data_IF_906024769735
#
_entry.id   IF_906024769735
#
_cell.length_a   1.000
_cell.length_b   1.000
_cell.length_c   1.000
_cell.angle_alpha   90.00
_cell.angle_beta   90.00
_cell.angle_gamma   90.00
#
_symmetry.space_group_name_H-M   'P 1'
#
loop_
_entity.id
_entity.type
_entity.pdbx_description
1 polymer ?
#
# COMPACT_ATOMS: atom_id res chain seq x y z
N UNK A 1 -3.19 -11.16 21.43
CA UNK A 1 -2.26 -11.29 20.56
C UNK A 1 -1.74 -9.86 20.87
N UNK A 2 -0.22 -10.09 20.60
CA UNK A 2 0.62 -8.81 20.64
C UNK A 2 1.13 -8.62 19.27
N UNK A 3 1.76 -7.67 18.26
CA UNK A 3 2.10 -7.45 17.34
C UNK A 3 3.09 -6.00 17.57
N UNK A 4 4.31 -6.42 16.71
CA UNK A 4 5.54 -5.62 16.59
C UNK A 4 5.43 -4.82 15.01
N UNK A 5 5.94 -3.51 15.03
CA UNK A 5 5.92 -2.95 14.09
C UNK A 5 7.74 -2.07 14.01
N UNK A 6 8.39 -2.96 13.72
CA UNK A 6 9.93 -2.55 12.53
C UNK A 6 9.85 -1.96 11.83
N UNK A 7 10.20 -0.12 12.08
CA UNK A 7 10.17 0.86 11.12
C UNK A 7 8.99 1.40 11.34
N UNK A 8 8.92 2.63 11.93
CA UNK A 8 7.34 3.78 12.11
C UNK A 8 7.06 4.45 11.07
N UNK A 9 7.51 4.22 10.01
CA UNK A 9 7.00 5.42 8.79
C UNK A 9 5.47 5.26 8.11
N UNK A 10 5.06 5.87 7.16
CA UNK A 10 4.02 6.65 6.60
C UNK A 10 2.92 5.18 6.78
N UNK A 11 3.69 3.84 6.62
CA UNK A 11 3.03 2.71 6.21
C UNK A 11 2.74 1.45 7.43
N UNK A 12 3.53 1.88 8.13
CA UNK A 12 3.35 1.63 9.80
C UNK A 12 2.54 2.43 10.69
N UNK A 13 2.74 3.90 9.89
CA UNK A 13 1.06 4.26 10.72
C UNK A 13 -0.15 4.61 10.44
N UNK A 14 0.02 3.75 9.26
CA UNK A 14 -1.70 3.68 8.63
C UNK A 14 -2.01 2.28 9.08
N UNK A 15 -1.24 1.52 9.04
CA UNK A 15 -1.73 -0.09 9.66
C UNK A 15 -2.16 -0.33 11.26
N UNK A 16 -1.38 0.75 11.81
CA UNK A 16 -1.52 1.10 13.03
C UNK A 16 -2.84 1.95 13.29
N UNK A 17 -3.25 3.16 12.82
CA UNK A 17 -4.24 3.73 12.08
C UNK A 17 -5.65 2.82 12.59
N UNK A 18 -5.10 1.95 11.27
CA UNK A 18 -6.82 1.27 10.95
C UNK A 18 -6.78 0.21 11.88
N UNK A 19 -5.74 -0.54 12.50
CA UNK A 19 -6.07 -1.35 13.74
C UNK A 19 -6.77 -1.06 14.71
N UNK A 20 -6.19 0.29 15.27
CA UNK A 20 -6.89 1.24 16.47
C UNK A 20 -7.88 1.71 16.49
N UNK A 21 -8.57 2.45 15.30
CA UNK A 21 -9.39 2.57 14.93
C UNK A 21 -10.69 1.83 14.59
N UNK A 22 -10.40 0.99 14.38
CA UNK A 22 -11.33 -0.41 14.27
C UNK A 22 -11.43 -1.19 15.11
N UNK A 23 -10.91 -0.69 16.21
CA UNK A 23 -10.62 -1.57 17.80
C UNK A 23 -10.12 -3.55 17.67
N UNK A 24 -9.39 -3.49 16.16
CA UNK A 24 -8.82 -4.88 15.64
C UNK A 24 -8.15 -5.36 17.06
N UNK A 25 -6.92 -4.89 17.29
CA UNK A 25 -6.46 -5.05 19.08
C UNK A 25 -6.13 -3.36 19.69
N UNK A 26 -5.89 -4.00 20.98
CA UNK A 26 -5.94 -3.02 21.92
C UNK A 26 -4.60 -1.82 21.56
N UNK A 27 -4.08 -0.89 21.61
CA UNK A 27 -3.11 -0.40 21.77
C UNK A 27 -1.92 -0.68 22.41
N UNK A 28 -2.23 -1.13 23.77
CA UNK A 28 -0.58 -1.44 24.18
C UNK A 28 -0.72 -2.76 23.82
N UNK A 29 -1.37 -4.25 22.94
CA UNK A 29 -1.00 -5.05 22.19
C UNK A 29 0.18 -4.77 21.26
N UNK A 30 0.65 -3.39 20.50
CA UNK A 30 1.03 -3.22 19.83
C UNK A 30 2.82 -2.49 20.31
N UNK A 31 3.43 -2.97 19.73
CA UNK A 31 4.61 -2.31 19.93
C UNK A 31 4.61 -1.81 18.69
N UNK A 32 6.46 -0.71 18.64
CA UNK A 32 6.97 0.16 17.54
C UNK A 32 8.51 0.23 17.96
N UNK A 33 9.41 0.21 16.82
CA UNK A 33 11.01 0.10 16.83
C UNK A 33 10.99 1.59 15.72
N UNK A 34 12.23 2.43 15.60
CA UNK A 34 12.38 3.24 14.41
C UNK A 34 13.96 3.40 14.96
N UNK A 35 14.38 3.83 13.88
CA UNK A 35 16.17 4.28 14.18
C UNK A 35 15.82 5.43 14.59
N UNK A 36 14.79 6.36 14.08
CA UNK A 36 14.47 7.83 14.29
C UNK A 36 13.20 7.82 15.72
N UNK A 37 14.08 8.18 16.54
CA UNK A 37 13.00 8.04 18.53
C UNK A 37 11.47 9.25 18.02
N UNK A 38 11.88 9.81 17.34
CA UNK A 38 11.16 10.87 16.99
C UNK A 38 9.69 10.22 16.29
N UNK A 39 9.43 9.22 15.47
CA UNK A 39 8.49 8.89 14.55
C UNK A 39 8.26 7.81 16.04
N UNK A 40 8.81 7.26 16.72
CA UNK A 40 8.31 6.07 17.39
C UNK A 40 7.72 7.08 18.67
N UNK A 41 8.12 8.26 19.18
CA UNK A 41 7.72 9.02 20.20
C UNK A 41 6.23 9.56 19.79
N UNK A 42 5.89 9.84 18.39
CA UNK A 42 5.05 10.71 17.93
C UNK A 42 4.09 9.60 17.50
N UNK A 43 4.29 8.00 17.07
CA UNK A 43 3.56 6.97 17.38
C UNK A 43 2.44 6.46 18.83
N UNK A 44 3.75 6.69 19.51
CA UNK A 44 3.20 6.31 21.05
C UNK A 44 2.30 7.61 21.58
N UNK A 45 2.47 8.51 21.32
CA UNK A 45 1.68 9.62 21.62
C UNK A 45 0.22 10.16 21.04
N UNK A 46 0.37 9.83 19.70
CA UNK A 46 -1.11 9.71 18.85
C UNK A 46 -1.79 8.19 19.12
N UNK A 47 -1.41 7.39 19.11
CA UNK A 47 -2.14 5.85 19.43
C UNK A 47 -2.09 5.34 20.33
N UNK A 48 -1.03 6.07 21.54
CA UNK A 48 -0.89 4.88 22.76
C UNK A 48 -0.31 3.62 22.85
N UNK A 49 0.14 3.39 21.87
CA UNK A 49 1.29 1.95 21.48
C UNK A 49 1.96 1.84 22.44
N UNK A 50 2.74 1.14 22.28
CA UNK A 50 4.38 0.53 23.04
C UNK A 50 5.26 1.30 22.49
N UNK A 51 6.19 2.39 22.84
CA UNK A 51 7.53 2.67 21.80
C UNK A 51 8.46 1.20 22.93
N UNK A 52 9.74 1.04 21.49
CA UNK A 52 10.67 0.31 22.50
C UNK A 52 11.93 1.05 21.35
N UNK A 53 13.06 0.71 22.49
CA UNK A 53 14.40 1.54 21.28
C UNK A 53 15.35 0.38 20.67
N UNK A 54 15.04 -0.89 20.78
CA UNK A 54 15.54 -1.86 19.91
C UNK A 54 14.73 -2.99 19.80
N UNK A 55 15.13 -3.39 18.19
CA UNK A 55 14.15 -4.25 18.02
C UNK A 55 14.38 -5.48 18.65
N UNK A 56 14.97 -6.38 19.50
CA UNK A 56 14.84 -7.01 20.26
C UNK A 56 13.53 -7.73 21.39
N UNK A 57 13.76 -6.42 22.21
CA UNK A 57 12.85 -6.49 23.21
C UNK A 57 11.47 -6.05 22.26
N UNK A 58 11.80 -5.15 21.45
CA UNK A 58 10.25 -5.32 20.57
C UNK A 58 9.28 -6.55 19.93
N UNK A 59 10.58 -7.32 19.67
CA UNK A 59 9.75 -8.59 18.91
C UNK A 59 9.43 -9.96 20.27
N UNK A 60 9.85 -9.56 21.24
CA UNK A 60 10.28 -10.86 22.37
C UNK A 60 8.76 -11.87 22.47
N UNK A 61 8.04 -10.77 22.64
CA UNK A 61 6.65 -11.39 23.41
C UNK A 61 5.52 -11.02 22.04
N UNK A 62 5.97 -10.87 20.75
CA UNK A 62 5.18 -10.37 19.50
C UNK A 62 4.56 -11.75 18.91
N UNK A 63 3.29 -11.85 18.46
CA UNK A 63 3.20 -12.72 17.60
C UNK A 63 3.24 -12.89 16.36
N UNK A 64 2.99 -11.30 16.00
CA UNK A 64 3.21 -10.93 14.31
C UNK A 64 4.05 -9.62 14.22
N UNK A 65 5.44 -10.32 13.75
CA UNK A 65 6.24 -8.80 13.22
C UNK A 65 6.25 -8.24 12.35
N UNK A 66 5.76 -7.33 11.66
CA UNK A 66 5.73 -6.01 10.38
C UNK A 66 6.90 -5.80 10.39
N UNK A 67 7.78 -6.15 9.40
CA UNK A 67 8.75 -5.34 8.89
C UNK A 67 8.76 -4.35 7.68
N UNK A 68 8.64 -2.97 8.33
CA UNK A 68 8.44 -1.72 7.59
C UNK A 68 9.30 -0.96 7.58
N UNK A 69 10.41 -0.97 7.38
CA UNK A 69 12.05 -0.41 6.69
C UNK A 69 11.87 -0.32 5.18
N UNK A 70 12.71 0.43 5.17
CA UNK A 70 13.06 0.80 3.39
C UNK A 70 13.76 -0.60 3.26
N UNK A 71 13.60 -1.36 1.65
CA UNK A 71 14.58 -2.45 1.56
C UNK A 71 15.60 -2.63 1.61
N UNK A 72 16.60 -1.43 1.35
CA UNK A 72 17.84 -1.37 1.26
C UNK A 72 18.56 -1.28 2.65
N UNK A 73 17.57 -1.27 3.92
CA UNK A 73 17.80 -1.91 4.89
C UNK A 73 17.90 -3.15 5.45
N UNK A 74 16.96 -4.40 4.74
CA UNK A 74 16.89 -5.66 5.35
C UNK A 74 18.29 -6.27 5.82
N UNK A 75 19.23 -5.90 5.09
CA UNK A 75 20.08 -6.93 5.04
C UNK A 75 20.86 -6.45 6.86
N UNK A 76 20.95 -5.32 7.25
CA UNK A 76 21.18 -4.38 8.86
C UNK A 76 20.25 -5.42 9.10
N UNK A 77 18.94 -5.04 9.19
CA UNK A 77 18.34 -5.83 10.28
C UNK A 77 17.76 -7.25 10.31
N UNK A 78 18.47 -8.31 9.04
CA UNK A 78 18.52 -9.04 9.38
C UNK A 78 19.52 -9.69 10.07
N UNK A 79 20.60 -8.92 10.09
CA UNK A 79 22.04 -9.43 10.98
C UNK A 79 21.85 -9.13 12.35
N UNK A 80 20.52 -8.59 12.84
CA UNK A 80 19.97 -8.21 14.42
C UNK A 80 19.35 -9.34 14.57
N UNK A 81 18.53 -9.64 13.75
CA UNK A 81 17.19 -10.37 13.76
C UNK A 81 16.99 -11.73 13.16
N UNK A 82 18.54 -12.42 12.80
CA UNK A 82 18.57 -13.79 12.51
C UNK A 82 18.68 -14.93 13.39
N UNK A 83 18.20 -15.61 13.50
CA UNK A 83 17.89 -16.57 14.66
C UNK A 83 16.52 -15.95 15.65
N UNK A 84 16.53 -14.88 15.90
CA UNK A 84 15.93 -14.27 17.09
C UNK A 84 14.62 -14.39 17.15
N UNK A 85 13.58 -15.16 16.25
CA UNK A 85 12.39 -15.56 16.13
C UNK A 85 12.09 -16.80 16.75
N UNK A 86 10.65 -16.72 17.31
CA UNK A 86 10.13 -18.15 18.21
C UNK A 86 9.62 -18.98 17.20
N UNK A 87 9.52 -20.40 17.23
CA UNK A 87 8.52 -20.98 15.98
C UNK A 87 7.10 -20.80 16.00
N UNK A 88 6.90 -19.97 16.84
CA UNK A 88 5.15 -19.49 17.01
C UNK A 88 5.14 -17.86 16.56
N UNK A 89 6.15 -17.45 16.23
CA UNK A 89 6.06 -15.81 15.70
C UNK A 89 6.18 -15.90 14.34
N UNK A 90 5.39 -14.67 13.59
CA UNK A 90 5.15 -14.63 11.87
C UNK A 90 5.53 -13.42 11.99
N UNK A 91 6.60 -13.19 10.74
CA UNK A 91 7.25 -12.39 9.88
C UNK A 91 5.85 -11.91 9.13
N UNK A 92 5.64 -9.91 9.31
CA UNK A 92 4.84 -10.11 7.80
C UNK A 92 5.96 -9.00 7.36
N UNK A 93 5.81 -8.97 6.04
CA UNK A 93 6.81 -8.27 5.24
C UNK A 93 5.92 -7.51 4.53
N UNK A 94 6.15 -5.83 4.50
CA UNK A 94 5.65 -5.11 3.15
C UNK A 94 6.86 -4.42 2.41
N UNK A 95 7.91 -5.32 2.23
CA UNK A 95 8.92 -5.19 1.88
C UNK A 95 8.79 -5.34 -0.03
N UNK A 96 8.69 -4.30 -1.15
CA UNK A 96 8.49 -4.14 -2.30
C UNK A 96 9.77 -5.17 -2.90
N UNK A 97 9.82 -5.72 -3.67
CA UNK A 97 10.57 -6.17 -4.37
C UNK A 97 11.62 -7.68 -3.67
N UNK A 98 11.17 -8.18 -2.16
CA UNK A 98 11.64 -9.07 -1.69
C UNK A 98 10.86 -10.49 -1.24
N UNK A 99 11.39 -11.16 -1.86
CA UNK A 99 10.51 -12.72 -1.68
C UNK A 99 10.35 -13.18 -0.60
N UNK A 100 9.32 -14.34 -0.06
CA UNK A 100 9.42 -15.06 0.63
C UNK A 100 11.05 -15.71 1.07
N UNK A 101 11.10 -16.58 0.13
CA UNK A 101 12.48 -17.11 0.22
C UNK A 101 13.30 -16.57 0.94
N UNK A 102 13.37 -15.42 -0.03
CA UNK A 102 15.10 -14.58 0.72
C UNK A 102 14.85 -14.43 2.10
N UNK A 103 13.03 -13.81 2.38
CA UNK A 103 13.17 -13.84 3.60
C UNK A 103 13.27 -14.69 4.97
N UNK A 104 12.74 -15.79 4.70
CA UNK A 104 12.93 -17.02 5.41
C UNK A 104 14.70 -17.29 5.28
N UNK A 105 15.55 -16.96 4.20
CA UNK A 105 16.74 -17.70 4.29
C UNK A 105 17.67 -16.27 5.22
N UNK A 106 17.00 -14.65 4.87
CA UNK A 106 17.59 -13.46 5.94
C UNK A 106 17.30 -13.93 7.48
N UNK A 107 16.23 -14.18 7.80
CA UNK A 107 15.51 -14.40 8.96
C UNK A 107 16.00 -15.80 9.94
N UNK A 108 16.28 -16.54 8.73
CA UNK A 108 16.07 -18.11 9.19
C UNK A 108 14.66 -18.49 10.45
N UNK A 109 13.72 -18.18 9.45
CA UNK A 109 12.75 -18.15 9.69
C UNK A 109 11.23 -18.93 8.94
N UNK A 110 10.68 -19.46 8.83
CA UNK A 110 9.57 -20.18 8.05
C UNK A 110 8.19 -19.49 8.24
N UNK A 111 7.56 -19.18 9.12
CA UNK A 111 6.35 -18.45 8.79
C UNK A 111 6.15 -17.01 8.22
N UNK A 112 6.18 -16.60 7.53
CA UNK A 112 6.70 -15.77 6.37
C UNK A 112 4.67 -15.12 5.84
N UNK A 113 4.31 -13.77 5.59
CA UNK A 113 3.47 -13.40 5.12
C UNK A 113 4.19 -12.09 4.71
N UNK A 114 3.49 -12.25 3.41
CA UNK A 114 4.01 -11.01 2.34
C UNK A 114 2.99 -10.08 1.84
N UNK A 115 3.00 -8.98 1.73
CA UNK A 115 1.79 -8.29 1.49
C UNK A 115 2.58 -6.87 0.80
N UNK A 116 1.66 -6.54 -0.21
CA UNK A 116 1.75 -5.20 -0.56
C UNK A 116 0.25 -4.54 -0.61
N UNK A 117 0.77 -3.45 0.40
CA UNK A 117 -0.22 -2.47 -0.01
C UNK A 117 0.45 -1.34 -0.74
N UNK A 118 -0.92 -0.20 -0.49
CA UNK A 118 -0.38 1.41 -1.37
C UNK A 118 -1.14 2.53 -0.48
N UNK A 119 -0.20 3.42 -1.10
CA UNK A 119 -0.42 4.85 0.15
C UNK A 119 -1.84 5.17 0.66
N UNK A 120 -2.66 5.15 -0.32
CA UNK A 120 -4.30 5.47 0.29
C UNK A 120 -4.78 4.84 1.42
N UNK A 121 -3.90 3.18 1.94
CA UNK A 121 -4.06 3.16 3.33
C UNK A 121 -4.01 4.23 4.37
N UNK A 122 -3.71 5.28 4.20
CA UNK A 122 -3.67 6.61 4.69
C UNK A 122 -4.58 7.21 5.18
N UNK A 123 -6.16 6.68 4.55
CA UNK A 123 -7.28 7.04 4.79
C UNK A 123 -8.30 6.09 4.32
N UNK A 124 -7.77 4.69 4.65
CA UNK A 124 -8.62 3.40 4.51
C UNK A 124 -9.20 3.11 3.32
N UNK A 125 -8.38 2.84 2.55
CA UNK A 125 -9.08 2.99 0.96
C UNK A 125 -7.56 2.28 0.34
N UNK A 126 -6.87 1.82 1.14
CA UNK A 126 -5.52 0.66 0.18
C UNK A 126 -6.26 0.04 -0.53
N UNK A 127 -5.33 -0.82 -1.00
CA UNK A 127 -5.36 -2.29 -2.14
C UNK A 127 -4.13 -2.70 -1.85
N UNK A 128 -4.72 -3.96 -1.05
CA UNK A 128 -3.16 -4.58 -0.41
C UNK A 128 -3.41 -5.97 -1.00
N UNK A 129 -2.00 -6.44 -1.76
CA UNK A 129 -2.13 -8.24 -2.22
C UNK A 129 -1.11 -8.56 -1.46
N UNK A 130 -1.51 -9.81 -0.79
CA UNK A 130 -0.77 -10.61 -0.09
C UNK A 130 -1.02 -12.17 -0.06
N UNK A 131 0.31 -12.85 0.37
CA UNK A 131 0.04 -14.17 -0.13
C UNK A 131 1.17 -14.40 1.48
N UNK A 132 0.94 -16.09 2.06
CA UNK A 132 2.07 -16.75 2.96
C UNK A 132 2.17 -18.05 3.05
N UNK A 133 3.38 -18.69 4.04
CA UNK A 133 3.48 -19.46 3.56
C UNK A 133 2.72 -20.59 4.34
N UNK A 134 3.54 -22.00 3.82
CA UNK A 134 2.17 -23.26 4.73
C UNK A 134 2.92 -23.36 6.35
N UNK A 135 3.46 -22.53 6.59
CA UNK A 135 4.15 -22.74 8.41
C UNK A 135 3.22 -21.37 8.55
N UNK A 136 2.78 -20.52 8.35
CA UNK A 136 1.76 -19.46 8.86
C UNK A 136 0.69 -20.08 9.83
N UNK A 137 0.33 -19.96 10.77
CA UNK A 137 -0.26 -20.08 11.94
C UNK A 137 -1.42 -19.55 11.31
N UNK A 138 -2.86 -20.05 10.76
CA UNK A 138 -4.12 -19.85 10.71
C UNK A 138 -4.70 -18.74 11.84
N UNK A 139 -4.38 -18.98 12.93
CA UNK A 139 -4.59 -17.55 13.38
C UNK A 139 -4.01 -16.24 13.03
N UNK A 140 -3.03 -16.50 12.75
CA UNK A 140 -2.19 -15.12 12.24
C UNK A 140 -2.95 -14.88 10.47
N UNK A 141 -3.41 -15.78 10.04
CA UNK A 141 -4.21 -15.92 8.77
C UNK A 141 -5.05 -15.01 8.58
N UNK A 142 -6.19 -15.65 9.76
CA UNK A 142 -7.08 -14.74 9.90
C UNK A 142 -7.11 -13.61 10.35
N UNK A 143 -6.13 -13.03 11.36
CA UNK A 143 -5.57 -11.61 11.98
C UNK A 143 -5.04 -10.80 10.97
N UNK A 144 -4.20 -11.27 9.99
CA UNK A 144 -3.80 -9.73 8.92
C UNK A 144 -4.75 -9.90 8.04
N UNK A 145 -5.68 -10.77 7.50
CA UNK A 145 -7.12 -10.40 7.21
C UNK A 145 -7.77 -9.47 7.65
N UNK A 146 -7.87 -9.42 8.93
CA UNK A 146 -8.60 -8.28 9.47
C UNK A 146 -7.79 -6.78 9.69
N UNK A 147 -6.63 -7.11 10.09
CA UNK A 147 -6.09 -5.94 9.68
C UNK A 147 -5.97 -5.52 8.30
N UNK A 148 -6.16 -5.95 7.45
CA UNK A 148 -5.96 -5.30 5.35
C UNK A 148 -7.15 -5.08 5.37
N UNK A 149 -8.14 -5.39 6.15
CA UNK A 149 -9.44 -5.40 5.72
C UNK A 149 -9.72 -3.67 6.76
N UNK A 150 -9.08 -3.32 7.91
CA UNK A 150 -9.14 -1.85 8.49
C UNK A 150 -8.36 -0.73 7.52
N UNK A 151 -7.33 -0.89 6.92
CA UNK A 151 -7.13 -0.30 6.01
C UNK A 151 -7.43 -0.26 4.66
N UNK A 152 -8.55 -1.17 4.04
CA UNK A 152 -9.23 -0.60 2.38
C UNK A 152 -9.09 -2.15 2.28
N UNK A 153 -9.06 -2.75 0.89
CA UNK A 153 -9.62 -3.66 0.05
C UNK A 153 -8.27 -4.52 0.18
N UNK A 154 -8.73 -6.27 0.66
CA UNK A 154 -7.19 -7.24 0.49
C UNK A 154 -7.64 -7.94 -0.46
N UNK A 155 -6.57 -8.38 -1.04
CA UNK A 155 -6.77 -9.60 -2.46
C UNK A 155 -5.54 -10.73 -1.82
N UNK A 156 -6.08 -11.76 -1.39
CA UNK A 156 -5.07 -12.79 -0.93
C UNK A 156 -4.80 -13.62 -2.60
N UNK A 157 -3.55 -13.75 -2.54
CA UNK A 157 -2.82 -14.92 -3.74
C UNK A 157 -2.10 -16.34 -3.30
N UNK A 158 -2.53 -17.05 -4.14
CA UNK A 158 -1.96 -18.57 -3.84
C UNK A 158 -0.23 -18.16 -4.89
N UNK A 159 -0.12 -17.57 -5.67
CA UNK A 159 1.32 -17.15 -6.15
C UNK A 159 1.96 -15.82 -5.83
N UNK A 160 3.03 -15.89 -5.55
CA UNK A 160 4.01 -15.18 -5.01
C UNK A 160 4.21 -14.12 -5.83
N UNK A 161 4.31 -14.06 -7.50
CA UNK A 161 4.97 -13.82 -8.08
C UNK A 161 3.79 -12.58 -8.73
N UNK A 162 2.48 -12.96 -8.02
CA UNK A 162 1.16 -11.65 -8.34
C UNK A 162 1.65 -10.61 -7.61
N UNK A 163 2.22 -10.91 -6.32
CA UNK A 163 2.49 -9.73 -5.72
C UNK A 163 3.19 -8.55 -6.35
N UNK A 164 4.04 -8.79 -7.10
CA UNK A 164 5.25 -8.41 -8.22
C UNK A 164 4.41 -7.65 -8.99
N UNK A 165 3.42 -8.52 -10.05
CA UNK A 165 2.76 -7.64 -10.82
C UNK A 165 1.92 -6.72 -10.13
N UNK A 166 1.18 -7.21 -9.00
CA UNK A 166 0.66 -6.18 -8.60
C UNK A 166 1.27 -4.90 -7.46
N UNK A 167 2.29 -4.94 -7.37
CA UNK A 167 2.96 -3.86 -7.43
C UNK A 167 3.30 -2.73 -8.50
N UNK A 168 3.28 -2.94 -9.52
CA UNK A 168 3.64 -2.03 -10.46
C UNK A 168 2.11 -1.47 -10.99
N UNK A 169 1.05 -2.36 -10.65
CA UNK A 169 -0.11 -1.72 -10.67
C UNK A 169 -0.80 -0.72 -9.79
N UNK A 170 -0.85 -1.18 -8.93
CA UNK A 170 -1.97 -0.96 -7.60
C UNK A 170 -0.59 -0.66 -6.39
N UNK A 171 0.55 -0.67 -5.89
CA UNK A 171 1.30 -0.14 -5.29
C UNK A 171 1.88 0.88 -6.02
N UNK A 172 2.28 0.97 -7.17
CA UNK A 172 3.22 2.28 -7.71
C UNK A 172 2.21 3.34 -8.57
N UNK A 173 0.79 2.23 -8.54
CA UNK A 173 -0.05 3.21 -9.49
C UNK A 173 -0.60 4.39 -8.84
N UNK A 174 -0.76 4.77 -7.36
CA UNK A 174 -0.89 6.08 -7.01
C UNK A 174 0.08 7.33 -7.83
N UNK A 175 1.14 7.09 -7.92
CA UNK A 175 2.11 8.09 -8.68
C UNK A 175 1.96 8.43 -10.08
N UNK A 176 1.37 7.65 -11.05
CA UNK A 176 0.90 7.19 -12.19
C UNK A 176 -0.47 8.13 -12.15
N UNK A 177 -1.22 8.15 -10.84
CA UNK A 177 -2.53 8.88 -11.04
C UNK A 177 -2.19 10.21 -10.57
N UNK A 178 -1.48 10.47 -9.81
CA UNK A 178 -1.09 12.13 -9.04
C UNK A 178 -0.18 13.02 -10.70
N UNK A 179 0.94 11.95 -11.20
CA UNK A 179 1.50 12.48 -12.24
C UNK A 179 -0.16 13.35 -13.35
N UNK A 180 -0.86 12.44 -13.62
CA UNK A 180 -1.90 12.56 -14.81
C UNK A 180 -3.03 13.68 -14.37
N UNK A 181 -3.08 13.61 -12.57
CA UNK A 181 -3.93 14.65 -12.15
C UNK A 181 -2.97 16.17 -12.27
N UNK A 182 -2.12 16.55 -12.18
CA UNK A 182 -1.08 17.24 -11.65
C UNK A 182 -0.95 17.40 -13.83
N UNK A 183 -0.71 17.14 -14.44
CA UNK A 183 -0.78 17.65 -16.16
C UNK A 183 -2.05 17.79 -15.89
N UNK A 184 -3.43 17.08 -15.63
CA UNK A 184 -4.52 18.14 -15.72
C UNK A 184 -5.04 19.21 -15.04
N UNK A 185 -4.34 19.19 -13.96
CA UNK A 185 -4.60 21.14 -13.44
C UNK A 185 -3.58 21.96 -14.05
N UNK A 186 -2.23 21.66 -14.80
CA UNK A 186 -1.79 22.21 -15.57
C UNK A 186 -2.58 23.33 -16.79
N UNK A 187 -2.78 21.43 -17.62
CA UNK A 187 -3.68 21.94 -18.70
C UNK A 187 -4.71 23.17 -18.20
N UNK A 188 -5.35 22.70 -17.26
CA UNK A 188 -6.62 24.10 -17.09
C UNK A 188 -5.80 25.39 -16.62
N UNK A 189 -5.18 25.28 -16.21
CA UNK A 189 -4.02 26.46 -16.44
C UNK A 189 -3.67 27.36 -17.63
N UNK A 190 -2.88 26.53 -18.33
CA UNK A 190 -2.95 26.77 -19.64
C UNK A 190 -3.87 27.35 -20.71
N UNK A 191 -4.92 26.90 -20.16
CA UNK A 191 -6.08 27.50 -21.30
C UNK A 191 -6.80 28.66 -20.65
N UNK A 192 -6.15 29.13 -19.19
CA UNK A 192 -6.58 30.39 -18.78
C UNK A 192 -7.67 30.06 -17.15
N UNK A 193 -7.73 28.87 -16.89
CA UNK A 193 -8.45 28.82 -15.44
C UNK A 193 -7.78 29.18 -14.41
N UNK A 194 -8.21 29.80 -13.75
CA UNK A 194 -7.98 30.76 -12.24
C UNK A 194 -7.40 29.39 -11.68
N UNK A 195 -6.12 29.40 -10.83
CA UNK A 195 -4.93 27.87 -10.37
C UNK A 195 -6.59 27.32 -9.37
N UNK A 196 -7.07 27.54 -8.41
CA UNK A 196 -7.89 27.38 -7.67
C UNK A 196 -8.64 26.60 -8.45
N UNK A 197 -9.35 27.15 -9.05
CA UNK A 197 -10.42 26.39 -10.16
C UNK A 197 -10.24 25.28 -11.08
N UNK A 198 -9.00 25.58 -11.42
CA UNK A 198 -8.40 24.20 -12.26
C UNK A 198 -8.26 22.88 -11.02
N UNK A 199 -7.29 22.86 -10.15
CA UNK A 199 -7.47 22.21 -8.85
C UNK A 199 -8.69 21.54 -8.57
N UNK A 200 -9.83 21.92 -8.27
CA UNK A 200 -10.92 21.82 -7.76
C UNK A 200 -11.65 20.80 -8.66
N UNK A 201 -11.87 21.36 -10.32
CA UNK A 201 -12.71 20.74 -11.14
C UNK A 201 -11.75 19.56 -11.88
N UNK A 202 -10.33 19.62 -11.88
CA UNK A 202 -9.62 18.34 -11.83
C UNK A 202 -10.25 17.15 -10.73
N UNK A 203 -10.13 17.76 -9.79
CA UNK A 203 -9.78 16.30 -8.56
C UNK A 203 -11.42 16.02 -7.97
N UNK A 204 -12.21 17.28 -8.01
CA UNK A 204 -13.58 16.64 -8.59
C UNK A 204 -14.65 15.88 -9.37
N UNK A 205 -13.71 16.09 -10.35
CA UNK A 205 -13.93 15.28 -12.43
C UNK A 205 -13.39 13.69 -11.78
N UNK A 206 -12.16 13.83 -11.30
CA UNK A 206 -11.91 12.35 -11.19
C UNK A 206 -12.45 11.41 -10.17
N UNK A 207 -12.49 12.50 -8.80
CA UNK A 207 -13.71 11.13 -7.56
C UNK A 207 -14.98 10.95 -8.47
N UNK A 208 -15.53 11.78 -9.10
CA UNK A 208 -17.29 11.94 -9.52
C UNK A 208 -16.94 10.42 -10.89
N UNK A 209 -15.60 10.73 -11.63
CA UNK A 209 -15.54 9.30 -12.66
C UNK A 209 -15.55 8.36 -11.72
N UNK A 210 -14.72 7.90 -11.22
CA UNK A 210 -14.33 6.73 -10.73
C UNK A 210 -15.70 6.57 -9.54
N UNK A 211 -16.79 6.87 -8.53
CA UNK A 211 -17.58 6.95 -7.99
C UNK A 211 -18.48 6.32 -9.46
N UNK A 212 -18.81 6.80 -10.23
CA UNK A 212 -19.31 6.03 -11.18
C UNK A 212 -19.09 4.90 -11.88
N UNK A 213 -17.84 5.08 -12.50
CA UNK A 213 -17.46 4.13 -12.53
C UNK A 213 -17.93 2.44 -11.74
N UNK A 214 -17.72 2.49 -10.32
CA UNK A 214 -18.02 1.95 -9.13
C UNK A 214 -19.31 1.55 -9.08
N UNK A 215 -20.02 1.85 -9.52
CA UNK A 215 -21.65 2.73 -9.58
C UNK A 215 -22.36 1.94 -10.65
N UNK A 216 -21.23 1.87 -11.91
CA UNK A 216 -22.12 1.64 -13.01
C UNK A 216 -21.66 0.36 -13.43
N UNK A 217 -22.74 -0.73 -14.43
CA UNK A 217 -21.89 -2.12 -14.50
C UNK A 217 -21.37 -2.21 -16.24
N UNK A 218 -21.19 -0.50 -16.63
CA UNK A 218 -20.89 -0.38 -17.90
C UNK A 218 -19.26 -0.58 -17.70
N UNK A 219 -18.57 -1.22 -19.07
CA UNK A 219 -17.14 -1.64 -19.12
C UNK A 219 -16.91 0.26 -18.93
N UNK A 220 -15.39 0.34 -18.64
CA UNK A 220 -14.56 1.57 -18.88
C UNK A 220 -14.80 2.31 -20.38
N UNK A 221 -14.08 1.59 -21.05
CA UNK A 221 -14.72 1.34 -22.67
C UNK A 221 -16.20 2.28 -22.67
N UNK A 222 -16.99 1.65 -22.60
CA UNK A 222 -18.64 2.19 -22.28
C UNK A 222 -18.60 3.24 -22.22
N UNK A 223 -18.40 3.61 -20.58
CA UNK A 223 -18.43 4.77 -20.05
C UNK A 223 -17.72 5.93 -21.31
N UNK A 224 -16.43 5.74 -21.23
CA UNK A 224 -16.26 6.51 -22.21
C UNK A 224 -16.72 7.02 -23.56
N UNK A 225 -17.37 5.76 -24.20
CA UNK A 225 -18.32 6.21 -25.47
C UNK A 225 -19.71 6.78 -25.43
N UNK A 226 -19.75 6.92 -24.15
CA UNK A 226 -21.22 7.69 -23.96
C UNK A 226 -20.79 8.90 -23.29
N UNK A 227 -19.65 9.58 -23.35
CA UNK A 227 -19.63 10.99 -22.81
C UNK A 227 -18.46 11.48 -24.13
N UNK A 228 -18.65 10.89 -25.64
CA UNK A 228 -18.00 11.47 -26.39
C UNK A 228 -18.95 11.75 -27.85
N UNK A 229 -19.28 12.46 -28.01
CA UNK A 229 -19.95 13.28 -28.57
C UNK A 229 -19.71 13.27 -30.17
N UNK A 230 -19.88 13.18 -31.59
CA UNK A 230 -19.60 13.03 -32.48
C UNK A 230 -19.38 14.49 -32.93
N UNK A 231 -17.79 14.96 -33.41
CA UNK A 231 -17.79 16.51 -33.60
C UNK A 231 -17.67 17.16 -31.96
N UNK A 232 -17.55 17.01 -31.00
CA UNK A 232 -17.36 17.57 -29.82
C UNK A 232 -16.18 17.62 -28.93
N UNK A 233 -15.72 18.30 -28.27
CA UNK A 233 -14.52 18.23 -27.00
C UNK A 233 -13.89 17.23 -27.20
N UNK A 234 -14.90 16.42 -26.77
CA UNK A 234 -14.82 15.27 -26.04
C UNK A 234 -13.86 14.40 -27.28
N UNK A 235 -14.04 14.19 -28.00
CA UNK A 235 -13.70 13.56 -29.29
C UNK A 235 -12.64 14.05 -29.95
N UNK A 236 -12.33 15.42 -29.68
CA UNK A 236 -11.00 16.20 -30.26
C UNK A 236 -10.12 15.76 -29.50
N UNK A 237 -10.30 16.00 -27.56
CA UNK A 237 -9.49 15.61 -26.85
C UNK A 237 -8.94 14.33 -26.77
N UNK A 238 -9.66 13.45 -26.99
CA UNK A 238 -9.19 11.46 -27.51
C UNK A 238 -8.80 11.72 -28.33
N UNK A 239 -9.01 12.41 -29.32
CA UNK A 239 -8.04 12.19 -30.90
C UNK A 239 -6.61 12.50 -30.78
N UNK A 240 -6.61 13.49 -29.67
CA UNK A 240 -5.12 13.75 -29.45
C UNK A 240 -4.51 13.00 -28.45
N UNK A 241 -4.93 12.23 -27.31
CA UNK A 241 -4.37 11.13 -26.77
C UNK A 241 -4.01 9.92 -27.52
N UNK A 242 -5.24 9.49 -28.60
CA UNK A 242 -5.05 8.22 -29.01
C UNK A 242 -3.93 8.31 -30.01
N UNK A 243 -3.81 9.74 -30.51
CA UNK A 243 -2.32 10.02 -31.21
C UNK A 243 -1.85 9.49 -30.74
N UNK A 244 -1.11 10.63 -29.86
CA UNK A 244 -0.02 10.63 -28.59
C UNK A 244 0.04 8.93 -27.90
N UNK A 245 -0.23 7.91 -28.33
CA UNK A 245 -0.12 6.48 -27.77
C UNK A 245 -0.43 5.99 -26.42
N UNK A 246 -1.57 6.94 -25.74
CA UNK A 246 -1.30 7.05 -24.29
C UNK A 246 -1.91 5.94 -23.70
N UNK A 247 -2.32 4.95 -24.07
CA UNK A 247 -2.86 3.30 -24.09
C UNK A 247 -1.66 2.82 -24.06
N UNK A 248 -0.64 3.01 -25.33
CA UNK A 248 0.44 1.98 -25.15
C UNK A 248 1.42 2.70 -24.41
N UNK A 249 1.76 3.66 -23.87
CA UNK A 249 2.66 4.05 -23.25
C UNK A 249 2.48 3.91 -21.76
N UNK A 250 1.25 4.04 -21.40
CA UNK A 250 0.17 3.48 -19.87
C UNK A 250 1.00 1.61 -20.03
N UNK A 251 0.63 1.18 -20.79
CA UNK A 251 1.10 -0.60 -20.66
C UNK A 251 2.75 -0.34 -21.01
N UNK A 252 3.63 0.37 -21.12
CA UNK A 252 4.93 0.05 -21.58
C UNK A 252 5.45 0.97 -19.86
N UNK A 253 4.78 2.19 -18.94
CA UNK A 253 5.19 1.92 -17.98
C UNK A 253 5.19 1.38 -16.85
N UNK A 254 3.50 0.71 -17.03
CA UNK A 254 3.51 -0.58 -16.24
C UNK A 254 4.66 -1.72 -16.39
N UNK A 255 4.66 -2.08 -17.67
CA UNK A 255 6.02 -2.91 -17.63
C UNK A 255 6.90 -2.83 -17.51
N UNK A 256 7.71 -1.45 -17.19
CA UNK A 256 8.78 -1.20 -16.47
C UNK A 256 9.01 -0.76 -15.48
N UNK A 257 8.13 -0.83 -14.63
CA UNK A 257 7.63 -0.74 -13.05
C UNK A 257 7.68 -2.43 -12.56
N UNK A 258 7.20 -3.45 -13.64
CA UNK A 258 7.37 -4.63 -13.58
C UNK A 258 9.09 -5.83 -13.30
#
# INVERSE_FOLDING_TARGET
>A
MKISFIGSGKMAEALISGITESHTLSPNSINCTDRDDNKTTYLNKKYKINKYTNNLDAIKNANMIFICIKPQDINILSYELKDQFKDNQTIVSILAGTQIQTLQKLFNHDSIIRIMPNTPAQIKKSVSVWTHTKKTDPIHIKQIKSILTSIGNEFYVEKEELIDMATALSASGPAYLFLFVESLIEAGKNIGLPDNLSEDLTTQMIDGSINLLNFSEESPQKLRENVTSPGGTTEAALTVLIKANFKANIIKAIKAAY
#
